data_IF_846972886764
#
_entry.id   IF_846972886764
#
_cell.length_a   1.000
_cell.length_b   1.000
_cell.length_c   1.000
_cell.angle_alpha   90.00
_cell.angle_beta   90.00
_cell.angle_gamma   90.00
#
_symmetry.space_group_name_H-M   'P 1'
#
loop_
_entity.id
_entity.type
_entity.pdbx_description
1 polymer ?
#
# COMPACT_ATOMS: atom_id res chain seq x y z
N UNK A 1 11.88 22.49 -5.07
CA UNK A 1 12.46 22.12 -3.92
C UNK A 1 11.69 20.66 -3.79
N UNK A 2 11.76 19.51 -3.42
CA UNK A 2 10.62 18.43 -3.43
C UNK A 2 10.10 18.83 -2.21
N UNK A 3 8.76 18.87 -2.20
CA UNK A 3 7.81 19.32 -0.42
C UNK A 3 8.14 17.89 0.25
N UNK A 4 7.77 17.88 1.54
CA UNK A 4 7.92 16.69 1.65
C UNK A 4 6.50 15.33 1.85
N UNK A 5 5.36 15.81 1.32
CA UNK A 5 4.43 15.04 0.36
C UNK A 5 4.92 13.88 -0.71
N UNK A 6 6.06 14.58 -1.60
CA UNK A 6 6.40 14.11 -2.85
C UNK A 6 7.93 12.66 -2.33
N UNK A 7 8.30 13.24 -0.79
CA UNK A 7 9.19 12.16 -0.47
C UNK A 7 8.12 10.56 -0.13
N UNK A 8 7.21 11.37 0.38
CA UNK A 8 6.69 10.45 1.10
C UNK A 8 5.85 9.71 0.41
N UNK A 9 5.16 9.82 -0.77
CA UNK A 9 4.28 9.62 -1.85
C UNK A 9 5.36 8.83 -2.77
N UNK A 10 6.60 9.14 -2.59
CA UNK A 10 7.73 8.43 -3.75
C UNK A 10 7.95 7.24 -2.77
N UNK A 11 8.01 7.84 -1.47
CA UNK A 11 8.55 6.16 -0.74
C UNK A 11 7.45 5.30 -0.44
N UNK A 12 6.13 5.39 -0.35
CA UNK A 12 5.05 4.52 -0.50
C UNK A 12 4.79 3.37 -1.37
N UNK A 13 5.02 4.36 -2.69
CA UNK A 13 5.17 3.91 -4.04
C UNK A 13 5.89 2.64 -4.08
N UNK A 14 7.59 2.87 -3.48
CA UNK A 14 8.69 2.17 -3.40
C UNK A 14 8.78 0.98 -2.07
N UNK A 15 7.82 1.40 -1.51
CA UNK A 15 7.44 0.58 -0.37
C UNK A 15 6.34 -0.32 -0.92
N UNK A 16 5.46 -0.45 -1.98
CA UNK A 16 3.90 -1.13 -2.01
C UNK A 16 4.49 -1.52 -3.96
N UNK A 17 4.99 -0.84 -4.55
CA UNK A 17 5.24 -1.40 -5.92
C UNK A 17 5.94 -2.63 -6.20
N UNK A 18 7.39 -2.49 -5.47
CA UNK A 18 8.04 -3.99 -6.08
C UNK A 18 7.55 -4.75 -5.24
N UNK A 19 6.87 -5.30 -4.06
CA UNK A 19 6.67 -6.31 -2.97
C UNK A 19 5.52 -6.72 -4.09
N UNK A 20 4.80 -5.99 -4.95
CA UNK A 20 2.83 -6.21 -5.36
C UNK A 20 3.79 -6.78 -6.59
N UNK A 21 4.81 -6.60 -7.65
CA UNK A 21 5.25 -6.88 -8.38
C UNK A 21 5.82 -7.66 -8.03
N UNK A 22 6.77 -8.05 -7.24
CA UNK A 22 7.05 -9.73 -6.98
C UNK A 22 6.48 -10.70 -6.87
N UNK A 23 5.13 -10.35 -6.15
CA UNK A 23 3.87 -11.23 -5.71
C UNK A 23 3.50 -11.57 -7.01
N UNK A 24 3.41 -10.77 -7.96
CA UNK A 24 2.92 -11.07 -9.18
C UNK A 24 3.69 -11.74 -10.53
N UNK A 25 5.35 -11.64 -10.21
CA UNK A 25 5.85 -12.39 -11.20
C UNK A 25 6.43 -13.35 -10.91
N UNK A 26 6.82 -13.90 -9.44
CA UNK A 26 7.34 -15.38 -8.48
C UNK A 26 5.97 -15.36 -7.50
N UNK A 27 4.78 -15.91 -8.10
CA UNK A 27 4.43 -16.02 -6.33
C UNK A 27 4.53 -16.97 -5.70
N UNK A 28 5.13 -18.19 -6.33
CA UNK A 28 5.31 -19.30 -5.32
C UNK A 28 7.07 -19.10 -4.46
N UNK A 29 7.61 -18.39 -4.88
CA UNK A 29 8.57 -17.83 -4.26
C UNK A 29 8.13 -16.93 -3.09
N UNK A 30 7.55 -16.41 -3.43
CA UNK A 30 6.92 -15.17 -1.94
C UNK A 30 5.76 -15.99 -1.41
N UNK A 31 5.23 -17.18 -1.61
CA UNK A 31 3.98 -18.27 -0.85
C UNK A 31 4.99 -19.23 -0.41
N UNK A 32 6.00 -19.16 -0.23
CA UNK A 32 7.28 -20.14 0.16
C UNK A 32 7.52 -19.28 1.37
N UNK A 33 7.39 -18.25 1.43
CA UNK A 33 8.14 -17.65 2.48
C UNK A 33 6.63 -17.39 3.63
N UNK A 34 5.65 -17.20 3.55
CA UNK A 34 4.68 -16.94 3.98
C UNK A 34 3.70 -18.14 4.15
N UNK A 35 3.70 -19.32 3.61
CA UNK A 35 3.20 -20.65 3.81
C UNK A 35 3.91 -21.63 4.78
N UNK A 36 3.09 -22.46 5.89
CA UNK A 36 3.67 -22.89 7.02
C UNK A 36 4.60 -24.39 5.42
N UNK A 37 5.68 -24.80 6.49
CA UNK A 37 6.19 -26.19 5.94
C UNK A 37 5.64 -27.36 5.25
N UNK A 38 4.95 -27.75 6.23
CA UNK A 38 3.65 -28.63 5.36
C UNK A 38 3.24 -28.34 4.79
N UNK A 39 2.13 -27.11 4.43
CA UNK A 39 1.70 -26.25 3.23
C UNK A 39 2.40 -26.81 1.82
N UNK A 40 3.66 -26.30 1.87
CA UNK A 40 4.57 -26.24 1.14
C UNK A 40 4.82 -27.73 0.45
N UNK A 41 5.20 -28.69 1.51
CA UNK A 41 5.53 -29.92 1.02
C UNK A 41 4.50 -30.43 0.52
N UNK A 42 3.45 -29.94 1.21
CA UNK A 42 1.90 -30.74 0.00
C UNK A 42 1.40 -30.37 -1.36
N UNK A 43 2.59 -29.25 -1.80
CA UNK A 43 2.29 -28.72 -2.90
C UNK A 43 1.16 -27.18 -2.80
N UNK A 44 1.82 -26.51 -3.05
CA UNK A 44 0.65 -25.19 -3.45
C UNK A 44 0.16 -25.01 -4.25
N UNK A 45 -1.29 -24.88 -3.89
CA UNK A 45 -2.24 -25.29 -5.11
C UNK A 45 -2.27 -23.99 -6.25
N UNK A 46 -2.95 -24.53 -7.32
CA UNK A 46 -2.70 -23.54 -8.57
C UNK A 46 -3.35 -22.53 -8.37
N UNK A 47 -4.75 -22.15 -7.70
CA UNK A 47 -5.74 -21.25 -6.88
C UNK A 47 -5.00 -20.08 -6.22
N UNK A 48 -3.73 -20.77 -5.23
CA UNK A 48 -3.53 -19.59 -4.29
C UNK A 48 -2.70 -19.49 -4.72
N UNK A 49 -1.89 -19.76 -6.24
CA UNK A 49 -0.80 -18.77 -6.81
C UNK A 49 -1.10 -17.75 -7.61
N UNK A 50 -2.50 -18.47 -8.44
CA UNK A 50 -3.00 -17.08 -9.32
C UNK A 50 -3.67 -16.04 -8.46
N UNK A 51 -4.29 -16.36 -7.43
CA UNK A 51 -4.93 -15.33 -6.82
C UNK A 51 -3.79 -14.46 -6.00
N UNK A 52 -2.33 -15.11 -5.45
CA UNK A 52 -1.27 -13.73 -5.09
C UNK A 52 -1.27 -13.39 -6.56
N UNK A 53 -1.06 -13.74 -7.73
CA UNK A 53 -0.61 -12.79 -8.91
C UNK A 53 -1.44 -11.80 -8.98
N UNK A 54 -3.04 -12.03 -8.74
CA UNK A 54 -3.76 -11.23 -8.83
C UNK A 54 -3.79 -10.08 -7.76
N UNK A 55 -3.75 -10.84 -6.80
CA UNK A 55 -3.10 -9.35 -5.65
C UNK A 55 -1.93 -8.76 -5.64
N UNK A 56 -0.81 -9.47 -6.17
CA UNK A 56 0.16 -8.72 -6.62
C UNK A 56 0.28 -7.52 -7.58
N UNK A 57 -0.76 -7.71 -8.82
CA UNK A 57 -1.27 -6.83 -9.98
C UNK A 57 -1.72 -5.98 -9.90
N UNK A 58 -2.74 -6.25 -8.68
CA UNK A 58 -3.54 -5.42 -8.12
C UNK A 58 -3.06 -4.03 -7.15
N UNK A 59 -1.99 -4.66 -5.95
CA UNK A 59 -1.21 -4.17 -5.24
C UNK A 59 -0.28 -3.06 -5.98
N UNK A 60 0.06 -3.11 -7.12
CA UNK A 60 0.99 -2.34 -7.98
C UNK A 60 -0.33 -1.53 -9.12
N UNK A 61 -1.40 -1.72 -9.12
CA UNK A 61 -2.12 -0.81 -9.96
C UNK A 61 -2.23 0.52 -8.94
N UNK A 62 -2.59 -0.19 -7.69
CA UNK A 62 -3.02 0.91 -6.63
C UNK A 62 -1.71 1.81 -6.26
N UNK A 63 -0.71 1.31 -6.49
CA UNK A 63 0.49 2.63 -6.64
C UNK A 63 0.87 3.53 -7.76
N UNK A 64 -0.20 3.30 -8.81
CA UNK A 64 -0.20 4.56 -9.98
C UNK A 64 -0.89 5.47 -9.58
N UNK A 65 -2.02 5.53 -8.91
CA UNK A 65 -2.59 7.26 -8.61
C UNK A 65 -1.13 7.86 -7.37
N UNK A 66 -0.42 7.22 -6.77
CA UNK A 66 0.78 7.70 -5.88
C UNK A 66 2.02 7.66 -6.67
N UNK A 67 2.34 7.24 -7.97
CA UNK A 67 2.95 7.46 -8.55
C UNK A 67 2.56 8.95 -9.35
N UNK A 68 1.70 9.14 -10.19
CA UNK A 68 0.95 10.39 -10.70
C UNK A 68 0.71 11.24 -9.52
N UNK A 69 0.45 11.15 -8.14
CA UNK A 69 1.12 12.50 -7.41
C UNK A 69 1.90 12.94 -6.92
N UNK A 70 3.10 12.59 -7.58
CA UNK A 70 4.51 12.94 -7.09
C UNK A 70 4.91 14.33 -7.56
N UNK A 71 4.36 13.90 -9.53
CA UNK A 71 5.48 15.83 -9.70
C UNK A 71 3.92 16.72 -9.50
N UNK A 72 4.79 18.15 -8.75
CA UNK A 72 3.95 18.91 -8.48
C UNK A 72 3.45 19.82 -9.98
N UNK A 73 1.91 19.58 -9.82
CA UNK A 73 1.49 20.21 -10.80
C UNK A 73 0.35 21.55 -10.37
N UNK A 74 -0.22 21.87 -11.30
CA UNK A 74 -1.33 22.52 -10.69
C UNK A 74 -2.65 21.44 -11.08
N UNK A 75 -3.69 21.23 -9.72
CA UNK A 75 -4.63 20.37 -9.66
C UNK A 75 -4.17 19.00 -8.85
N UNK A 76 -2.84 19.33 -8.82
CA UNK A 76 -2.51 17.68 -8.04
C UNK A 76 -3.20 17.48 -6.81
N UNK A 77 -3.20 18.35 -5.90
CA UNK A 77 -4.26 18.70 -4.37
C UNK A 77 -5.34 17.21 -4.85
N UNK A 78 -6.17 17.20 -5.78
CA UNK A 78 -7.35 16.84 -5.54
C UNK A 78 -6.97 15.02 -6.19
N UNK A 79 -5.67 15.03 -6.82
CA UNK A 79 -5.30 13.70 -7.23
C UNK A 79 -4.59 12.96 -6.05
N UNK A 80 -3.73 13.86 -5.23
CA UNK A 80 -3.31 13.54 -4.13
C UNK A 80 -4.26 13.00 -2.54
N UNK A 81 -5.24 13.82 -2.68
CA UNK A 81 -6.46 13.47 -1.72
C UNK A 81 -7.12 11.96 -2.06
N UNK A 82 -7.56 11.89 -3.46
CA UNK A 82 -8.10 10.77 -3.83
C UNK A 82 -7.65 9.54 -3.44
N UNK A 83 -6.11 10.20 -4.08
CA UNK A 83 -4.95 8.52 -3.51
C UNK A 83 -5.20 7.65 -2.03
N UNK A 84 -4.85 9.19 -1.59
CA UNK A 84 -4.55 8.67 -0.24
C UNK A 84 -6.40 8.15 0.43
N UNK A 85 -7.72 8.37 0.14
CA UNK A 85 -8.50 7.53 0.57
C UNK A 85 -8.54 6.61 -0.08
N UNK A 86 -8.28 6.33 -1.12
CA UNK A 86 -8.25 5.23 -1.44
C UNK A 86 -7.33 4.28 -1.17
N UNK A 87 -6.28 3.93 -0.82
CA UNK A 87 -5.10 3.65 -0.31
C UNK A 87 -6.11 3.41 1.35
N UNK A 88 -6.06 4.09 2.11
CA UNK A 88 -6.61 4.86 3.45
C UNK A 88 -8.09 3.47 3.48
N UNK A 89 -9.26 3.83 2.58
CA UNK A 89 -9.57 2.91 2.70
C UNK A 89 -10.04 1.74 2.56
N UNK A 90 -8.76 1.31 2.03
CA UNK A 90 -8.48 -0.78 1.80
C UNK A 90 -7.61 -0.80 2.82
N UNK A 91 -6.93 0.49 3.23
CA UNK A 91 -5.94 -0.27 5.22
C UNK A 91 -6.94 -0.40 6.16
N UNK A 92 -7.81 0.42 6.41
CA UNK A 92 -8.80 0.25 6.98
C UNK A 92 -9.81 -1.16 7.09
N UNK A 93 -9.80 -1.69 5.75
CA UNK A 93 -10.38 -2.63 5.63
C UNK A 93 -9.41 -3.99 5.99
N UNK A 94 -8.31 -3.94 5.39
CA UNK A 94 -7.44 -4.88 5.48
C UNK A 94 -6.86 -5.38 6.49
N UNK A 95 -6.50 -4.26 7.40
CA UNK A 95 -5.77 -4.81 9.08
C UNK A 95 -6.56 -5.67 9.73
N UNK A 96 -7.79 -4.87 9.70
CA UNK A 96 -9.09 -5.94 11.42
C UNK A 96 -9.06 -7.23 10.46
N UNK A 97 -9.09 -7.25 8.70
CA UNK A 97 -9.33 -8.76 8.49
C UNK A 97 -8.58 -9.51 8.37
N UNK A 98 -6.67 -8.96 8.56
CA UNK A 98 -5.44 -10.00 8.65
C UNK A 98 -5.58 -10.22 9.66
N UNK A 99 -5.80 -9.43 10.95
CA UNK A 99 -5.87 -9.29 12.71
C UNK A 99 -7.17 -10.85 12.95
N UNK A 100 -8.02 -10.27 12.36
CA UNK A 100 -9.26 -11.46 12.66
C UNK A 100 -8.89 -12.93 11.99
N UNK A 101 -8.26 -13.28 11.00
CA UNK A 101 -7.89 -14.28 10.17
C UNK A 101 -6.48 -15.14 10.89
N UNK A 102 -5.84 -14.43 11.81
CA UNK A 102 -4.43 -14.85 12.32
C UNK A 102 -4.91 -16.17 13.45
N UNK A 103 -4.15 -17.22 13.01
CA UNK A 103 -4.10 -18.71 13.26
C UNK A 103 -5.44 -19.44 12.96
N UNK A 104 -6.34 -19.18 11.67
CA UNK A 104 -7.26 -19.79 11.11
C UNK A 104 -6.87 -19.73 9.37
N UNK A 105 -5.90 -18.88 9.01
CA UNK A 105 -5.62 -18.32 7.53
C UNK A 105 -4.96 -19.56 7.18
N UNK A 106 -4.29 -20.48 6.86
CA UNK A 106 -3.20 -21.03 6.77
C UNK A 106 -2.03 -20.56 6.66
N UNK A 107 -1.70 -19.60 6.32
CA UNK A 107 -0.19 -18.72 6.90
C UNK A 107 0.22 -19.59 7.85
N UNK A 108 1.65 -19.24 7.66
CA UNK A 108 2.43 -19.06 8.61
C UNK A 108 2.10 -18.07 9.99
N UNK A 109 2.32 -18.94 11.37
CA UNK A 109 1.92 -17.91 12.39
C UNK A 109 2.46 -16.75 12.68
N UNK A 110 1.67 -15.73 13.34
CA UNK A 110 2.93 -14.21 13.00
C UNK A 110 2.34 -13.63 11.80
N UNK A 111 2.30 -13.99 10.57
CA UNK A 111 2.76 -13.66 9.30
C UNK A 111 1.29 -12.36 9.12
N UNK A 112 0.02 -12.52 9.35
CA UNK A 112 -0.97 -11.67 9.08
C UNK A 112 -1.06 -10.44 10.33
N UNK A 113 -0.54 -10.65 11.25
CA UNK A 113 0.10 -9.51 12.62
C UNK A 113 1.37 -8.79 11.92
N UNK A 114 2.04 -9.79 11.38
CA UNK A 114 3.37 -8.97 10.80
C UNK A 114 2.99 -7.84 9.72
N UNK A 115 2.11 -8.77 8.61
CA UNK A 115 1.65 -7.81 7.30
C UNK A 115 0.72 -6.60 8.22
N UNK A 116 -0.35 -6.62 8.87
CA UNK A 116 -1.38 -5.99 9.44
C UNK A 116 -0.20 -4.57 10.38
N UNK A 117 0.85 -5.00 11.11
CA UNK A 117 1.86 -3.60 11.32
C UNK A 117 2.63 -2.98 10.80
N UNK A 118 2.70 -4.00 9.43
CA UNK A 118 3.96 -2.76 8.43
C UNK A 118 2.53 -1.87 7.50
N UNK A 119 1.35 -2.14 7.69
CA UNK A 119 0.20 -1.40 7.13
C UNK A 119 0.20 -0.21 7.78
N UNK A 120 -0.33 -0.70 9.37
CA UNK A 120 -0.25 0.74 10.72
C UNK A 120 0.10 2.14 10.18
N UNK A 121 1.50 2.11 10.34
CA UNK A 121 2.00 3.35 9.82
C UNK A 121 1.88 3.80 8.49
N UNK A 122 1.70 3.61 7.42
CA UNK A 122 1.08 4.33 6.75
C UNK A 122 -0.38 4.59 6.57
N UNK A 123 -1.30 3.40 7.39
CA UNK A 123 -2.47 4.15 7.16
C UNK A 123 -2.68 5.88 8.74
N UNK A 124 -1.85 5.57 9.71
CA UNK A 124 -1.72 6.90 10.35
C UNK A 124 -1.00 7.40 9.90
N UNK A 125 0.38 7.49 8.58
CA UNK A 125 0.67 8.59 7.85
C UNK A 125 -0.55 9.49 7.08
N UNK A 126 -1.13 8.64 6.77
CA UNK A 126 -2.64 9.07 5.78
C UNK A 126 -3.73 9.93 6.45
N UNK A 127 -4.05 9.32 7.64
CA UNK A 127 -4.97 10.16 8.76
C UNK A 127 -4.62 11.54 9.14
N UNK A 128 -3.28 11.38 9.10
CA UNK A 128 -2.38 12.67 9.50
C UNK A 128 -2.08 13.93 8.59
N UNK A 129 -2.10 13.41 7.34
CA UNK A 129 -1.87 13.84 6.41
C UNK A 129 -3.37 14.48 5.96
N UNK A 130 -4.23 13.94 6.35
CA UNK A 130 -5.68 14.50 5.51
C UNK A 130 -6.72 14.93 6.57
N UNK A 131 -6.21 14.79 7.76
CA UNK A 131 -7.05 15.55 8.57
C UNK A 131 -6.35 16.40 9.90
N UNK A 132 -4.83 16.20 10.20
CA UNK A 132 -4.11 16.87 10.64
C UNK A 132 -3.15 18.08 10.04
N UNK A 133 -3.10 17.90 8.71
CA UNK A 133 -2.07 18.89 7.96
C UNK A 133 -2.45 18.66 6.47
N UNK A 134 -3.81 18.93 6.05
CA UNK A 134 -4.72 18.76 4.76
C UNK A 134 -3.59 20.03 3.51
N UNK A 135 -2.89 20.56 4.60
CA UNK A 135 -1.63 21.97 3.36
C UNK A 135 -1.34 21.08 2.86
N UNK A 136 -0.03 19.83 3.29
CA UNK A 136 0.38 19.07 2.61
C UNK A 136 0.18 18.43 1.50
N UNK A 137 -1.19 18.61 1.49
CA UNK A 137 -1.55 17.90 -0.21
C UNK A 137 -2.10 18.97 -1.13
N UNK A 138 -1.50 20.02 -0.96
CA UNK A 138 -1.90 21.52 -1.65
C UNK A 138 -0.75 21.39 -2.99
N UNK A 139 -1.30 21.59 -4.28
CA UNK A 139 -0.04 21.67 -5.16
C UNK A 139 0.39 23.30 -5.23
N UNK A 140 1.54 23.50 -5.50
CA UNK A 140 2.72 24.66 -5.89
C UNK A 140 1.35 26.12 -6.08
N UNK A 141 0.61 25.75 -6.82
CA UNK A 141 -0.37 26.88 -7.04
C UNK A 141 -1.38 27.60 -5.81
N UNK A 142 -1.28 26.86 -4.69
CA UNK A 142 -1.88 27.70 -3.53
C UNK A 142 -0.83 28.23 -2.68
N UNK A 143 0.76 28.00 -2.80
CA UNK A 143 1.36 29.12 -2.14
C UNK A 143 1.38 30.06 -2.69
N UNK A 144 1.46 30.27 -4.02
CA UNK A 144 1.41 31.75 -4.86
C UNK A 144 0.44 32.66 -4.45
N UNK A 145 -0.86 32.41 -3.93
CA UNK A 145 -2.06 33.58 -4.00
C UNK A 145 -1.66 33.65 -2.09
N UNK A 146 -0.48 32.81 -1.02
CA UNK A 146 -0.68 32.83 -0.25
C UNK A 146 0.72 34.22 0.02
N UNK A 147 1.35 34.62 -0.72
CA UNK A 147 2.37 35.60 -0.95
C UNK A 147 1.88 36.77 -1.71
N UNK A 148 1.13 36.99 -1.74
CA UNK A 148 0.45 38.67 -2.03
C UNK A 148 -0.90 38.52 -1.42
#
# INVERSE_FOLDING_TARGET
>A
MPSIIQYALAFEALATAPPGALLAIAPNWVLSKLLPTTTILAGIPASTTSLAQIVGALTVTLTVPLALSIPDRPHVAEVRRMAYWLLGAGEVLLIPLLLTKEGSSGFEDGILRTGASQMAPFLIWRAIVLFGKPEWLAGGSKLEKKTQ
#
